data_IF_795226485414
#
_entry.id   IF_795226485414
#
_cell.length_a   1.000
_cell.length_b   1.000
_cell.length_c   1.000
_cell.angle_alpha   90.00
_cell.angle_beta   90.00
_cell.angle_gamma   90.00
#
_symmetry.space_group_name_H-M   'P 1'
#
loop_
_entity.id
_entity.type
_entity.pdbx_description
1 polymer ?
#
# COMPACT_ATOMS: atom_id res chain seq x y z
N UNK A 1 -22.75 17.69 15.95
CA UNK A 1 -21.37 18.16 16.23
C UNK A 1 -20.76 18.56 14.76
N UNK A 2 -20.54 19.91 14.92
CA UNK A 2 -20.61 20.46 13.19
C UNK A 2 -18.84 20.06 12.48
N UNK A 3 -18.77 19.71 11.28
CA UNK A 3 -18.60 19.44 10.58
C UNK A 3 -17.64 20.67 10.14
N UNK A 4 -16.11 20.51 10.55
CA UNK A 4 -15.17 21.61 10.20
C UNK A 4 -14.77 21.94 8.46
N UNK A 5 -15.63 22.81 7.95
CA UNK A 5 -15.36 23.22 6.57
C UNK A 5 -14.36 23.81 6.59
N UNK A 6 -12.96 22.97 5.97
CA UNK A 6 -11.81 23.75 5.68
C UNK A 6 -11.88 24.44 4.32
N UNK A 7 -11.48 25.32 4.18
CA UNK A 7 -11.50 26.46 2.83
C UNK A 7 -10.73 26.20 2.25
N UNK A 8 -10.61 26.70 0.87
CA UNK A 8 -9.13 26.77 0.00
C UNK A 8 -8.24 27.38 0.50
N UNK A 9 -8.24 28.38 1.40
CA UNK A 9 -7.68 29.50 2.13
C UNK A 9 -6.80 28.87 3.07
N UNK A 10 -7.09 28.12 3.84
CA UNK A 10 -6.76 27.48 4.66
C UNK A 10 -5.58 26.31 4.26
N UNK A 11 -6.37 25.62 3.07
CA UNK A 11 -5.12 24.46 2.35
C UNK A 11 -4.11 25.17 1.58
N UNK A 12 -3.93 26.46 1.33
CA UNK A 12 -3.10 27.40 0.54
C UNK A 12 -1.85 27.63 2.03
N UNK A 13 -2.05 28.14 3.20
CA UNK A 13 -1.72 28.64 4.54
C UNK A 13 -0.99 27.13 5.05
N UNK A 14 -1.20 25.52 4.39
CA UNK A 14 -0.41 24.79 5.35
C UNK A 14 0.18 24.01 4.14
N UNK A 15 -0.15 24.53 2.99
CA UNK A 15 0.84 24.20 1.83
C UNK A 15 2.33 25.47 1.41
N UNK A 16 1.93 26.56 2.33
CA UNK A 16 3.27 27.39 1.59
C UNK A 16 3.93 27.68 3.08
N UNK A 17 4.18 26.91 3.81
CA UNK A 17 5.18 27.23 5.29
C UNK A 17 6.68 26.65 4.74
N UNK A 18 7.46 27.31 3.57
CA UNK A 18 8.67 27.00 3.38
C UNK A 18 9.46 26.89 5.37
N UNK A 19 10.49 26.07 5.01
CA UNK A 19 10.76 25.56 6.32
C UNK A 19 11.93 26.94 6.50
N UNK A 20 11.40 27.58 7.58
CA UNK A 20 12.23 28.70 8.31
C UNK A 20 12.05 28.25 10.01
N UNK A 21 12.90 27.70 10.51
CA UNK A 21 12.95 27.36 11.65
C UNK A 21 12.21 28.35 12.70
N UNK A 22 10.87 27.98 12.92
CA UNK A 22 10.23 28.36 14.23
C UNK A 22 9.76 27.11 14.88
N UNK A 23 10.34 26.82 16.57
CA UNK A 23 9.83 26.08 17.61
C UNK A 23 8.13 26.04 17.86
N UNK A 24 7.36 25.52 17.43
CA UNK A 24 6.33 25.94 18.08
C UNK A 24 6.06 24.29 19.28
N UNK A 25 6.06 25.42 20.64
CA UNK A 25 6.06 24.88 21.43
C UNK A 25 4.53 24.83 21.82
N UNK A 26 4.40 23.17 21.60
CA UNK A 26 2.93 22.85 21.99
C UNK A 26 3.15 21.60 23.47
N UNK A 27 3.08 22.58 24.68
CA UNK A 27 3.08 21.83 25.78
C UNK A 27 2.08 20.70 25.79
N UNK A 28 1.89 19.85 25.63
CA UNK A 28 1.26 17.88 25.46
C UNK A 28 2.61 17.22 26.94
N UNK A 29 1.12 17.34 27.76
CA UNK A 29 1.91 16.39 29.18
C UNK A 29 3.03 14.85 28.41
N UNK A 30 4.12 14.91 28.68
CA UNK A 30 5.73 13.71 28.94
C UNK A 30 5.18 12.62 29.42
N UNK A 31 4.55 11.94 27.92
CA UNK A 31 5.08 10.84 27.97
C UNK A 31 6.22 10.78 27.13
N UNK A 32 7.21 10.14 28.11
CA UNK A 32 8.72 10.70 27.43
C UNK A 32 8.53 9.21 26.45
N UNK A 33 8.14 9.57 25.31
CA UNK A 33 8.57 8.72 23.90
C UNK A 33 10.26 8.30 24.15
N UNK A 34 10.30 7.53 23.88
CA UNK A 34 11.95 6.89 23.23
C UNK A 34 12.65 7.70 22.31
N UNK A 35 13.24 8.73 22.04
CA UNK A 35 13.84 9.66 20.84
C UNK A 35 14.31 8.19 19.84
N UNK A 36 13.86 8.57 18.72
CA UNK A 36 14.57 7.31 17.76
C UNK A 36 15.79 7.62 18.01
N UNK A 37 16.64 6.21 17.82
CA UNK A 37 18.45 5.76 18.26
C UNK A 37 18.43 5.93 16.68
N UNK A 38 18.12 6.69 15.60
CA UNK A 38 19.22 6.63 14.10
C UNK A 38 19.66 7.58 13.82
N UNK A 39 20.49 7.39 12.98
CA UNK A 39 21.44 8.66 12.09
C UNK A 39 20.05 9.84 11.53
N UNK A 40 20.24 11.07 11.58
CA UNK A 40 19.22 11.73 11.37
C UNK A 40 19.47 12.27 10.06
N UNK A 41 18.50 12.01 9.44
CA UNK A 41 17.96 12.82 7.89
C UNK A 41 16.68 13.41 7.82
N UNK A 42 17.19 14.62 6.72
CA UNK A 42 15.75 15.16 5.96
C UNK A 42 15.07 14.85 5.69
N UNK A 43 13.40 15.45 5.80
CA UNK A 43 12.81 15.06 5.13
C UNK A 43 12.42 13.99 4.05
N UNK A 44 11.92 12.97 4.06
CA UNK A 44 12.20 12.49 2.80
C UNK A 44 10.79 12.34 2.17
N UNK A 45 10.06 12.46 1.04
CA UNK A 45 8.92 12.12 0.28
C UNK A 45 8.88 11.15 -0.30
N UNK A 46 8.05 10.31 -0.21
CA UNK A 46 7.84 8.90 -1.78
C UNK A 46 6.26 8.87 -2.17
N UNK A 47 6.33 8.15 -3.02
CA UNK A 47 4.52 8.50 -3.30
C UNK A 47 4.21 6.52 -3.39
N UNK A 48 3.24 6.04 -2.61
CA UNK A 48 2.45 4.15 -3.18
C UNK A 48 1.84 4.33 -3.68
N UNK A 49 1.52 3.06 -4.62
CA UNK A 49 0.72 2.63 -5.86
C UNK A 49 0.31 1.25 -5.15
N UNK A 50 -1.43 1.18 -4.71
CA UNK A 50 -1.01 0.12 -4.58
C UNK A 50 -2.62 -0.70 -5.87
N UNK A 51 -2.39 -2.21 -5.98
CA UNK A 51 -3.88 -2.73 -6.67
C UNK A 51 -4.41 -1.87 -7.93
N UNK A 52 -3.61 -1.79 -8.83
CA UNK A 52 -3.28 -1.18 -9.98
C UNK A 52 -4.18 -1.98 -10.71
N UNK A 53 -4.19 -3.20 -11.01
CA UNK A 53 -4.53 -4.28 -11.84
C UNK A 53 -5.20 -3.81 -13.20
N UNK A 54 -4.24 -3.61 -13.79
CA UNK A 54 -4.20 -3.15 -14.98
C UNK A 54 -4.54 -4.11 -15.94
N UNK A 55 -5.59 -4.17 -17.07
CA UNK A 55 -6.76 -4.91 -17.98
C UNK A 55 -6.71 -4.55 -19.43
N UNK A 56 -5.95 -4.44 -20.28
CA UNK A 56 -6.13 -4.01 -20.95
C UNK A 56 -6.97 -4.24 -22.12
N UNK A 57 -7.81 -5.45 -22.19
CA UNK A 57 -9.06 -5.66 -22.95
C UNK A 57 -10.34 -6.12 -21.79
N UNK A 58 -9.93 -5.13 -20.59
CA UNK A 58 -10.81 -5.24 -19.19
C UNK A 58 -12.54 -4.13 -19.62
N UNK A 59 -13.25 -4.63 -18.65
CA UNK A 59 -14.41 -4.14 -18.31
C UNK A 59 -14.45 -2.84 -17.41
N UNK A 60 -15.13 -2.05 -17.22
CA UNK A 60 -15.35 -1.42 -16.05
C UNK A 60 -16.57 -2.22 -14.85
N UNK A 61 -15.67 -2.88 -13.68
CA UNK A 61 -16.73 -3.15 -12.84
C UNK A 61 -16.05 -2.77 -11.59
N UNK A 62 -16.48 -3.53 -10.61
CA UNK A 62 -15.66 -3.43 -9.03
C UNK A 62 -14.20 -2.51 -9.76
N UNK A 63 -13.37 -3.08 -9.96
CA UNK A 63 -12.10 -3.09 -10.43
C UNK A 63 -12.41 -2.34 -12.21
N UNK A 64 -11.97 -1.16 -12.22
CA UNK A 64 -12.66 0.08 -13.48
C UNK A 64 -11.15 -0.60 -14.63
N UNK A 65 -11.50 -1.59 -14.69
CA UNK A 65 -10.29 -2.27 -15.99
C UNK A 65 -10.66 -1.61 -17.31
N UNK A 66 -11.49 -1.05 -17.99
CA UNK A 66 -11.21 -0.64 -18.93
C UNK A 66 -10.73 0.81 -18.71
N UNK A 67 -10.52 1.47 -17.72
CA UNK A 67 -9.24 2.85 -17.73
C UNK A 67 -8.31 2.90 -16.72
N UNK A 68 -8.10 1.44 -16.34
CA UNK A 68 -6.98 1.20 -15.47
C UNK A 68 -5.80 1.44 -16.17
N UNK A 69 -4.96 1.42 -17.28
CA UNK A 69 -4.07 1.96 -17.85
C UNK A 69 -3.89 3.34 -17.44
N UNK A 70 -5.08 3.91 -18.13
CA UNK A 70 -5.15 5.69 -18.32
C UNK A 70 -5.08 5.94 -16.81
N UNK A 71 -5.85 5.12 -15.56
CA UNK A 71 -5.20 5.82 -14.28
C UNK A 71 -3.87 5.78 -14.14
N UNK A 72 -3.02 4.68 -13.92
CA UNK A 72 -1.29 4.74 -14.48
C UNK A 72 -1.07 5.63 -14.71
N UNK A 73 -1.09 5.57 -16.24
CA UNK A 73 -0.67 6.95 -16.79
C UNK A 73 -1.00 8.55 -16.35
N UNK A 74 -1.88 8.90 -15.35
CA UNK A 74 -2.43 9.85 -14.90
C UNK A 74 -1.87 10.26 -13.55
N UNK A 75 -1.77 8.85 -13.16
CA UNK A 75 -1.06 9.09 -11.55
C UNK A 75 0.61 9.53 -11.95
N UNK A 76 1.12 8.73 -12.80
CA UNK A 76 2.63 8.68 -13.62
C UNK A 76 2.61 10.12 -13.56
N UNK A 77 1.87 10.78 -14.19
CA UNK A 77 2.04 12.14 -15.29
C UNK A 77 1.59 13.15 -13.22
N UNK A 78 0.77 13.05 -12.65
CA UNK A 78 0.83 13.92 -11.36
C UNK A 78 1.67 13.37 -10.47
N UNK A 79 2.60 12.46 -10.06
CA UNK A 79 3.76 11.88 -9.47
C UNK A 79 4.85 12.70 -10.65
N UNK A 80 4.79 12.80 -11.26
CA UNK A 80 6.30 14.18 -12.08
C UNK A 80 5.98 15.41 -11.93
N UNK A 81 5.32 15.71 -11.22
CA UNK A 81 4.69 17.13 -11.17
C UNK A 81 4.83 17.42 -9.53
N UNK A 82 4.70 16.49 -8.69
CA UNK A 82 5.46 16.08 -7.51
C UNK A 82 7.28 16.40 -7.02
N UNK A 83 7.08 17.57 -6.18
CA UNK A 83 8.72 17.88 -6.16
C UNK A 83 8.95 16.65 -4.89
N UNK A 84 10.91 16.65 -5.79
CA UNK A 84 11.58 15.65 -4.66
C UNK A 84 10.90 14.65 -4.28
N UNK A 85 10.29 13.58 -4.79
CA UNK A 85 9.71 12.17 -4.62
C UNK A 85 11.33 11.47 -4.42
N UNK A 86 11.60 10.92 -3.39
CA UNK A 86 12.88 10.27 -3.41
C UNK A 86 12.62 8.55 -4.22
N UNK A 87 11.47 7.92 -4.35
CA UNK A 87 11.08 6.86 -4.42
C UNK A 87 9.57 7.01 -4.91
N UNK A 88 9.00 6.13 -5.80
CA UNK A 88 7.60 5.39 -5.85
C UNK A 88 7.86 4.24 -5.10
N UNK A 89 6.79 3.72 -4.64
CA UNK A 89 6.58 2.31 -4.42
C UNK A 89 5.22 1.60 -4.97
N UNK A 90 5.72 0.62 -5.62
CA UNK A 90 4.06 0.05 -6.25
C UNK A 90 3.75 -1.50 -5.25
N UNK A 91 2.83 -1.21 -4.63
CA UNK A 91 2.61 -2.88 -3.09
C UNK A 91 2.12 -3.57 -4.00
N UNK A 92 2.00 -4.28 -5.37
CA UNK A 92 1.63 -5.28 -5.19
C UNK A 92 -0.04 -5.24 -6.35
N UNK A 93 -0.31 -6.45 -6.83
CA UNK A 93 -1.30 -6.34 -7.43
C UNK A 93 -1.24 -5.39 -8.38
N UNK A 94 -0.33 -5.18 -9.64
CA UNK A 94 0.24 -4.03 -10.78
C UNK A 94 -1.44 -4.70 -12.11
N UNK A 95 -0.85 -6.49 -12.21
CA UNK A 95 -1.48 -7.28 -13.12
C UNK A 95 -3.05 -7.67 -12.54
N UNK A 96 -4.28 -8.15 -13.21
CA UNK A 96 -5.47 -8.20 -13.39
C UNK A 96 -5.04 -9.83 -12.70
N UNK A 97 -4.47 -10.67 -13.79
CA UNK A 97 -4.11 -11.90 -13.11
C UNK A 97 -2.57 -12.91 -13.61
N UNK A 98 -1.23 -12.07 -13.99
CA UNK A 98 -0.45 -12.30 -14.19
C UNK A 98 -0.28 -12.35 -15.81
N UNK A 99 -0.81 -11.48 -16.30
CA UNK A 99 -0.81 -11.13 -17.71
C UNK A 99 0.65 -10.71 -18.04
N UNK A 100 1.08 -11.02 -19.06
CA UNK A 100 2.69 -10.61 -19.65
C UNK A 100 2.09 -9.18 -20.77
N UNK A 101 1.31 -8.96 -21.23
CA UNK A 101 1.07 -8.18 -22.02
C UNK A 101 0.08 -6.91 -20.95
N UNK A 102 -0.13 -7.38 -19.71
CA UNK A 102 -0.29 -6.33 -19.07
C UNK A 102 0.52 -5.78 -18.04
N UNK A 103 1.63 -6.69 -18.41
CA UNK A 103 3.08 -6.37 -17.54
C UNK A 103 3.65 -4.89 -18.24
N UNK A 104 3.93 -5.56 -19.37
CA UNK A 104 4.20 -4.39 -20.78
C UNK A 104 3.49 -3.32 -20.95
N UNK A 105 2.46 -3.18 -20.76
CA UNK A 105 1.51 -2.50 -20.52
C UNK A 105 2.31 -0.95 -19.08
N UNK A 106 2.33 -1.53 -17.92
CA UNK A 106 1.96 -0.95 -16.51
C UNK A 106 3.37 -0.63 -16.82
N UNK A 107 4.55 -1.12 -17.00
CA UNK A 107 5.76 -1.06 -17.13
C UNK A 107 6.17 0.07 -17.80
N UNK A 108 5.45 -0.19 -19.04
CA UNK A 108 6.10 1.40 -20.05
C UNK A 108 5.14 2.60 -19.82
N UNK A 109 4.39 2.33 -18.19
CA UNK A 109 3.63 4.18 -17.48
C UNK A 109 4.69 4.45 -16.54
N UNK A 110 5.24 3.48 -15.83
CA UNK A 110 5.93 3.35 -14.72
C UNK A 110 7.37 3.93 -15.20
N UNK A 111 7.93 3.10 -16.30
CA UNK A 111 8.71 4.09 -16.88
C UNK A 111 9.15 5.30 -17.16
N UNK A 112 7.86 5.59 -17.30
CA UNK A 112 8.28 7.41 -17.39
C UNK A 112 7.93 7.91 -15.90
N UNK A 113 8.31 7.85 -15.33
CA UNK A 113 8.30 8.16 -13.82
C UNK A 113 9.99 8.67 -13.64
N UNK A 114 10.09 10.34 -13.13
CA UNK A 114 11.12 11.09 -12.85
C UNK A 114 12.00 10.63 -11.86
N UNK A 115 10.92 9.91 -10.90
CA UNK A 115 11.91 9.29 -9.61
C UNK A 115 11.86 7.69 -9.93
N UNK A 116 13.04 7.20 -9.08
CA UNK A 116 13.06 5.71 -9.49
C UNK A 116 11.99 5.48 -8.59
N UNK A 117 11.58 4.05 -8.78
CA UNK A 117 10.36 3.13 -8.66
C UNK A 117 10.52 1.83 -8.34
N UNK A 118 9.89 1.03 -7.05
CA UNK A 118 10.43 -0.33 -6.78
C UNK A 118 8.50 -0.71 -7.02
N UNK A 119 9.02 -2.00 -6.74
CA UNK A 119 7.87 -3.15 -7.00
C UNK A 119 8.15 -4.68 -6.25
N UNK A 120 6.97 -4.74 -5.60
CA UNK A 120 6.80 -6.13 -5.09
C UNK A 120 5.14 -6.42 -5.51
N UNK A 121 4.95 -8.08 -5.09
CA UNK A 121 4.12 -8.76 -5.64
C UNK A 121 3.34 -8.40 -5.29
N UNK A 122 1.90 -8.68 -5.46
CA UNK A 122 0.69 -9.20 -4.95
C UNK A 122 -0.03 -10.18 -5.53
N UNK A 123 -1.18 -11.20 -4.75
CA UNK A 123 -1.99 -12.33 -5.51
C UNK A 123 -1.99 -12.15 -6.96
N UNK A 124 -2.13 -10.89 -7.28
CA UNK A 124 -2.87 -11.62 -8.91
C UNK A 124 -1.61 -11.42 -9.47
N UNK A 125 -0.11 -11.17 -9.40
CA UNK A 125 0.65 -10.63 -10.21
C UNK A 125 1.78 -11.78 -10.72
N UNK A 126 0.78 -13.15 -10.53
CA UNK A 126 0.93 -14.23 -11.01
C UNK A 126 -0.18 -14.99 -11.89
N UNK A 127 0.69 -16.19 -12.35
CA UNK A 127 -0.50 -16.86 -13.23
C UNK A 127 -1.33 -17.65 -12.66
N UNK A 128 -2.75 -17.55 -12.66
CA UNK A 128 -4.32 -18.44 -12.21
C UNK A 128 -3.69 -19.66 -11.99
N UNK A 129 -3.30 -20.63 -10.94
CA UNK A 129 -2.70 -21.87 -10.34
C UNK A 129 -4.47 -22.64 -11.10
N UNK A 130 -5.83 -22.30 -11.43
CA UNK A 130 -6.98 -22.99 -12.19
C UNK A 130 -6.86 -22.66 -12.99
N UNK A 131 -6.51 -23.32 -14.24
CA UNK A 131 -6.48 -22.86 -15.71
C UNK A 131 -7.92 -22.15 -16.17
N UNK A 132 -8.95 -22.33 -15.84
CA UNK A 132 -9.91 -22.14 -16.20
C UNK A 132 -10.08 -20.58 -15.53
N UNK A 133 -9.71 -19.89 -15.22
CA UNK A 133 -9.15 -18.65 -14.50
C UNK A 133 -8.70 -17.98 -15.67
N UNK A 134 -7.92 -18.36 -16.53
CA UNK A 134 -6.68 -18.21 -17.29
C UNK A 134 -7.52 -17.37 -19.03
N UNK A 135 -7.45 -16.11 -18.91
CA UNK A 135 -8.22 -16.27 -20.06
C UNK A 135 -7.66 -15.90 -21.86
N UNK A 136 -8.50 -16.21 -22.45
CA UNK A 136 -7.76 -16.64 -23.89
C UNK A 136 -7.16 -15.26 -24.62
N UNK A 137 -6.16 -15.26 -25.25
CA UNK A 137 -5.71 -14.17 -25.91
C UNK A 137 -4.48 -13.52 -24.78
N UNK A 138 -4.07 -14.00 -24.18
CA UNK A 138 -2.91 -13.30 -22.74
C UNK A 138 -2.09 -14.85 -22.88
N UNK A 139 -0.85 -13.93 -22.43
CA UNK A 139 0.63 -15.00 -22.01
C UNK A 139 0.16 -14.41 -20.55
N UNK A 140 0.79 -15.58 -19.77
CA UNK A 140 0.86 -15.42 -18.42
C UNK A 140 2.20 -15.92 -17.56
N UNK A 141 2.87 -14.78 -16.50
CA UNK A 141 3.65 -15.28 -16.12
C UNK A 141 4.11 -15.65 -14.71
N UNK A 142 4.96 -16.67 -14.34
CA UNK A 142 5.10 -17.18 -12.99
C UNK A 142 5.54 -16.18 -12.22
N UNK A 143 5.54 -16.21 -10.73
CA UNK A 143 6.29 -15.17 -9.91
C UNK A 143 7.16 -15.01 -10.24
N UNK A 144 8.25 -16.03 -10.74
CA UNK A 144 9.80 -16.02 -10.47
C UNK A 144 9.90 -14.89 -12.09
N UNK A 145 9.22 -14.96 -13.23
CA UNK A 145 9.02 -14.35 -14.15
C UNK A 145 8.90 -12.81 -14.01
N UNK A 146 7.95 -12.89 -13.04
CA UNK A 146 7.59 -11.29 -12.85
C UNK A 146 8.96 -10.79 -12.22
N UNK A 147 9.27 -11.25 -10.74
CA UNK A 147 10.58 -10.97 -10.23
C UNK A 147 11.27 -10.68 -11.11
N UNK A 148 11.97 -11.43 -12.06
CA UNK A 148 13.03 -11.17 -13.39
C UNK A 148 12.11 -9.91 -14.57
N UNK A 149 10.87 -10.17 -14.69
CA UNK A 149 10.69 -8.54 -15.32
C UNK A 149 11.05 -7.66 -14.33
N UNK A 150 10.63 -7.40 -13.43
CA UNK A 150 10.96 -6.27 -12.76
C UNK A 150 12.65 -6.18 -12.01
N UNK A 151 13.34 -6.75 -12.68
CA UNK A 151 14.84 -6.57 -12.25
C UNK A 151 15.24 -4.90 -12.45
N UNK A 152 15.82 -4.98 -11.19
CA UNK A 152 16.41 -3.32 -11.20
C UNK A 152 15.76 -2.64 -10.44
N UNK A 153 14.27 -2.95 -10.20
CA UNK A 153 12.79 -1.84 -9.25
C UNK A 153 13.08 -2.91 -7.95
N UNK A 154 13.81 -2.85 -7.14
CA UNK A 154 13.88 -3.50 -6.01
C UNK A 154 14.47 -4.90 -6.22
N UNK A 155 14.37 -5.92 -7.11
CA UNK A 155 14.30 -7.19 -7.43
C UNK A 155 15.59 -7.25 -7.82
N UNK A 156 16.27 -8.19 -7.34
CA UNK A 156 18.28 -8.66 -7.60
C UNK A 156 18.14 -9.66 -8.52
N UNK A 157 19.57 -10.10 -8.96
CA UNK A 157 19.16 -11.68 -9.72
C UNK A 157 20.02 -12.71 -8.65
N UNK A 158 19.61 -12.53 -7.40
CA UNK A 158 19.52 -13.49 -6.53
C UNK A 158 18.10 -14.56 -6.54
N UNK A 159 17.29 -13.75 -7.56
CA UNK A 159 15.77 -14.59 -7.25
C UNK A 159 14.60 -14.76 -6.30
N UNK A 160 15.33 -13.66 -5.30
CA UNK A 160 14.78 -13.80 -3.79
C UNK A 160 13.45 -12.66 -4.34
N UNK A 161 12.19 -12.66 -3.75
CA UNK A 161 10.63 -12.23 -4.35
C UNK A 161 10.77 -11.27 -2.51
N UNK A 162 11.80 -11.01 -1.71
CA UNK A 162 11.60 -9.90 -1.53
C UNK A 162 13.41 -9.14 -1.10
N UNK A 163 13.33 -8.06 -0.78
CA UNK A 163 14.73 -7.38 -0.58
C UNK A 163 14.61 -6.14 0.60
N UNK A 164 15.79 -5.90 0.67
CA UNK A 164 16.18 -4.12 1.50
C UNK A 164 17.21 -3.29 0.94
N UNK A 165 17.03 -2.00 0.43
CA UNK A 165 17.60 -1.20 0.11
C UNK A 165 17.67 0.46 0.92
N UNK A 166 18.71 0.60 0.80
CA UNK A 166 19.76 1.96 1.57
C UNK A 166 18.51 3.29 0.51
N UNK A 167 17.76 4.14 0.80
CA UNK A 167 17.51 4.74 0.28
C UNK A 167 18.05 5.84 0.25
N UNK A 168 18.69 6.11 1.36
CA UNK A 168 19.69 7.23 1.78
C UNK A 168 20.06 7.00 3.34
N UNK A 169 21.57 7.49 3.40
CA UNK A 169 21.85 7.27 5.04
C UNK A 169 20.87 7.48 6.30
N UNK A 170 20.63 6.53 7.22
CA UNK A 170 19.61 6.60 7.85
C UNK A 170 18.26 6.69 7.21
N UNK A 171 17.88 6.14 6.30
CA UNK A 171 16.29 5.35 5.53
C UNK A 171 16.99 4.71 4.73
N UNK A 172 16.09 3.33 5.20
CA UNK A 172 16.03 1.86 4.80
C UNK A 172 14.42 1.84 4.07
N UNK A 173 14.24 0.79 2.89
CA UNK A 173 13.31 0.43 2.32
C UNK A 173 13.35 -1.12 2.82
N UNK A 174 12.50 -1.48 3.13
CA UNK A 174 12.56 -3.56 3.26
C UNK A 174 10.85 -3.94 2.67
N UNK A 175 10.89 -4.31 1.65
CA UNK A 175 10.11 -4.72 0.76
C UNK A 175 9.88 -6.57 1.27
N UNK A 176 8.98 -7.08 1.62
CA UNK A 176 8.24 -8.44 2.06
C UNK A 176 7.50 -8.74 0.73
N UNK A 177 7.40 -10.44 0.41
CA UNK A 177 6.23 -11.01 -0.60
C UNK A 177 5.67 -12.56 0.54
N UNK A 178 4.81 -12.21 0.26
CA UNK A 178 3.90 -12.96 1.25
C UNK A 178 2.89 -13.76 0.48
N UNK A 179 3.16 -13.67 -0.78
CA UNK A 179 2.30 -14.16 -1.77
C UNK A 179 2.24 -15.65 -1.93
N UNK A 180 1.22 -16.83 -2.30
CA UNK A 180 1.59 -18.26 -1.82
C UNK A 180 0.75 -18.79 -3.31
N UNK A 181 1.73 -18.63 -4.95
CA UNK A 181 1.20 -18.82 -5.91
C UNK A 181 0.96 -20.81 -5.99
N UNK A 182 1.26 -21.19 -5.26
CA UNK A 182 1.00 -22.93 -5.89
C UNK A 182 -0.10 -23.38 -4.52
N UNK A 183 -0.56 -22.36 -4.00
CA UNK A 183 -1.56 -22.61 -3.11
C UNK A 183 -2.99 -22.30 -3.94
N UNK A 184 -3.79 -23.64 -3.80
CA UNK A 184 -5.18 -23.25 -4.29
C UNK A 184 -6.21 -22.06 -4.48
N UNK A 185 -5.83 -21.39 -3.22
CA UNK A 185 -6.52 -19.74 -2.61
C UNK A 185 -5.60 -18.69 -2.91
N UNK A 186 -5.78 -18.58 -4.20
CA UNK A 186 -4.91 -17.47 -4.46
C UNK A 186 -4.44 -16.27 -3.41
N UNK A 187 -5.96 -16.11 -2.83
CA UNK A 187 -5.81 -14.77 -2.30
C UNK A 187 -5.25 -14.95 -0.41
N UNK A 188 -4.86 -15.93 -0.51
CA UNK A 188 -3.94 -16.46 1.28
C UNK A 188 -2.39 -15.88 0.77
N UNK A 189 -2.15 -15.40 2.13
CA UNK A 189 -1.05 -15.04 2.55
C UNK A 189 -0.03 -15.61 3.76
N UNK A 190 1.18 -15.88 3.41
CA UNK A 190 2.28 -16.29 4.46
C UNK A 190 3.31 -16.18 4.20
N UNK A 191 4.16 -15.37 5.53
CA UNK A 191 5.65 -15.17 5.01
C UNK A 191 6.21 -16.50 6.03
N UNK A 192 7.07 -16.97 4.76
CA UNK A 192 7.93 -18.44 4.97
C UNK A 192 8.73 -18.26 6.46
N UNK A 193 8.77 -18.99 7.35
CA UNK A 193 9.85 -19.27 8.00
C UNK A 193 11.54 -18.41 7.60
N UNK A 194 12.26 -18.57 6.82
CA UNK A 194 13.41 -18.02 5.98
C UNK A 194 13.13 -16.54 6.00
N UNK A 195 12.02 -15.89 5.36
CA UNK A 195 12.09 -14.61 5.30
C UNK A 195 11.61 -14.13 6.40
N UNK A 196 11.16 -14.35 7.58
CA UNK A 196 11.02 -13.89 9.18
C UNK A 196 12.00 -13.71 9.78
N UNK A 197 13.16 -14.77 9.51
CA UNK A 197 14.57 -14.67 9.88
C UNK A 197 15.30 -13.74 9.50
N UNK A 198 15.22 -13.79 8.21
CA UNK A 198 15.85 -12.27 7.47
C UNK A 198 15.18 -11.20 7.60
N UNK A 199 13.82 -10.81 8.12
CA UNK A 199 12.99 -9.67 8.60
C UNK A 199 13.90 -9.38 9.51
N UNK A 200 14.15 -9.96 10.80
CA UNK A 200 14.39 -10.01 12.02
C UNK A 200 16.11 -9.74 12.00
N UNK A 201 16.94 -10.59 10.77
CA UNK A 201 18.43 -10.20 10.88
C UNK A 201 18.39 -8.79 9.62
N UNK A 202 17.42 -8.22 9.69
CA UNK A 202 17.63 -6.92 8.51
C UNK A 202 17.21 -5.87 9.37
N UNK A 203 16.24 -5.69 10.38
CA UNK A 203 15.97 -5.01 11.51
C UNK A 203 16.80 -5.30 12.57
N UNK A 204 17.61 -5.82 13.09
CA UNK A 204 19.05 -5.62 13.86
C UNK A 204 19.98 -5.87 13.32
N UNK A 205 20.51 -5.54 12.33
CA UNK A 205 21.72 -5.24 11.17
C UNK A 205 21.12 -3.44 11.04
N UNK A 206 20.30 -3.38 10.87
CA UNK A 206 20.31 -1.54 10.47
C UNK A 206 19.34 -1.12 11.18
N UNK A 207 19.42 -1.47 13.06
CA UNK A 207 18.97 -1.15 14.15
C UNK A 207 18.87 1.14 14.34
N UNK A 208 19.83 0.97 13.69
CA UNK A 208 20.58 2.43 13.57
C UNK A 208 19.53 3.43 12.44
N UNK A 209 18.75 2.44 11.36
CA UNK A 209 17.97 3.24 10.50
C UNK A 209 16.33 3.09 10.78
N UNK A 210 16.04 4.71 10.02
CA UNK A 210 14.48 4.11 9.81
C UNK A 210 14.31 3.07 9.24
N UNK A 211 13.58 2.17 9.21
CA UNK A 211 12.94 1.03 8.26
C UNK A 211 11.57 1.27 7.47
N UNK A 212 11.73 1.39 6.32
CA UNK A 212 9.76 1.68 5.89
C UNK A 212 9.96 -0.11 5.52
N UNK A 213 8.65 -0.68 5.91
CA UNK A 213 7.84 -1.87 5.58
C UNK A 213 6.94 -1.85 4.40
N UNK A 214 7.22 -2.53 3.88
CA UNK A 214 6.00 -2.67 2.48
C UNK A 214 5.89 -4.02 2.48
N UNK A 215 4.82 -4.47 2.00
CA UNK A 215 4.01 -5.73 1.83
C UNK A 215 2.61 -5.06 1.18
N UNK A 216 2.68 -6.28 0.19
CA UNK A 216 1.04 -6.65 -0.21
C UNK A 216 -0.19 -6.75 0.65
N UNK A 217 0.16 -7.81 1.01
CA UNK A 217 -1.34 -8.00 2.15
C UNK A 217 -0.95 -7.36 3.57
N UNK A 218 -1.93 -7.83 4.67
CA UNK A 218 -2.27 -7.00 5.53
C UNK A 218 -1.70 -7.41 6.41
N UNK A 219 -0.63 -6.67 7.78
CA UNK A 219 -0.53 -7.48 8.82
C UNK A 219 -1.42 -7.01 9.57
N UNK A 220 -2.33 -6.46 9.64
CA UNK A 220 -3.20 -6.34 10.69
C UNK A 220 -4.54 -6.56 10.14
N UNK A 221 -5.76 -6.96 10.72
CA UNK A 221 -7.41 -6.53 10.37
C UNK A 221 -7.63 -5.28 10.05
N UNK A 222 -8.63 -4.74 9.20
CA UNK A 222 -9.68 -3.40 8.94
C UNK A 222 -10.67 -3.71 9.50
N UNK A 223 -11.34 -4.92 9.40
CA UNK A 223 -12.40 -5.17 9.40
C UNK A 223 -12.61 -6.37 10.53
N UNK A 224 -13.89 -6.54 11.24
CA UNK A 224 -14.21 -8.03 11.88
C UNK A 224 -14.04 -8.82 11.15
N UNK A 225 -14.78 -8.99 10.03
CA UNK A 225 -14.82 -10.27 8.91
C UNK A 225 -13.44 -10.86 8.57
N UNK A 226 -12.22 -9.69 8.95
CA UNK A 226 -10.99 -10.50 8.37
C UNK A 226 -10.21 -10.80 9.83
N UNK A 227 -10.57 -10.83 10.68
CA UNK A 227 -9.83 -11.45 11.77
C UNK A 227 -10.30 -13.31 11.74
N UNK A 228 -9.21 -13.85 12.09
CA UNK A 228 -9.10 -15.47 12.31
C UNK A 228 -10.52 -15.79 12.41
N UNK A 229 -10.71 -17.04 11.48
CA UNK A 229 -11.64 -17.51 11.72
C UNK A 229 -13.11 -16.86 11.18
N UNK A 230 -12.74 -15.77 10.49
CA UNK A 230 -13.66 -14.47 10.01
C UNK A 230 -14.08 -15.14 8.93
N UNK A 231 -14.88 -14.59 7.74
CA UNK A 231 -15.13 -15.15 6.29
C UNK A 231 -14.05 -14.35 5.54
N UNK A 232 -13.51 -13.86 5.86
CA UNK A 232 -12.53 -13.11 5.14
C UNK A 232 -10.75 -13.00 5.68
N UNK A 233 -10.87 -14.01 6.23
CA UNK A 233 -9.30 -14.33 7.07
C UNK A 233 -8.24 -13.69 5.97
N UNK A 234 -8.49 -14.52 4.92
CA UNK A 234 -7.71 -13.90 3.59
C UNK A 234 -7.05 -12.85 2.84
N UNK A 235 -7.79 -11.61 4.08
CA UNK A 235 -7.12 -10.43 3.63
C UNK A 235 -6.16 -9.92 4.49
N UNK A 236 -5.27 -10.52 5.53
CA UNK A 236 -4.65 -10.91 6.37
C UNK A 236 -3.67 -12.05 6.21
N UNK A 237 -2.47 -12.09 6.77
CA UNK A 237 -1.32 -13.64 6.97
C UNK A 237 -1.74 -13.95 7.76
N UNK A 238 -1.99 -15.90 7.36
CA UNK A 238 -2.43 -16.60 8.11
C UNK A 238 -1.04 -16.64 9.61
N UNK A 239 0.17 -16.09 9.47
CA UNK A 239 1.57 -15.98 10.65
C UNK A 239 1.30 -14.56 10.79
N UNK A 240 0.22 -13.85 10.89
CA UNK A 240 0.44 -11.89 11.15
C UNK A 240 0.96 -11.54 12.65
N UNK A 241 0.40 -12.84 13.32
CA UNK A 241 1.45 -12.70 14.80
C UNK A 241 2.85 -12.51 14.79
N UNK A 242 3.18 -13.58 14.08
CA UNK A 242 4.93 -13.57 14.02
C UNK A 242 5.29 -12.86 13.54
N UNK A 243 4.89 -12.05 12.41
CA UNK A 243 5.88 -10.65 11.49
C UNK A 243 5.68 -9.68 12.60
N UNK A 244 3.98 -9.43 12.92
CA UNK A 244 4.07 -8.29 13.67
C UNK A 244 4.81 -8.27 15.37
N UNK A 245 5.44 -9.51 16.09
CA UNK A 245 6.02 -9.51 16.74
C UNK A 245 7.71 -9.19 16.60
N UNK A 246 7.86 -9.92 15.36
CA UNK A 246 9.37 -9.09 15.34
C UNK A 246 8.91 -7.64 14.73
N UNK A 247 8.45 -7.31 14.09
CA UNK A 247 8.33 -5.71 14.18
C UNK A 247 8.12 -4.66 15.83
N UNK A 248 7.07 -5.40 16.14
CA UNK A 248 7.29 -4.97 17.35
C UNK A 248 8.25 -4.99 18.44
N UNK A 249 9.04 -6.04 18.11
CA UNK A 249 10.70 -6.15 19.15
C UNK A 249 11.46 -4.67 18.28
N UNK A 250 11.16 -4.38 16.90
CA UNK A 250 12.24 -3.81 16.65
C UNK A 250 11.17 -1.98 16.31
N UNK A 251 10.14 -1.99 17.03
CA UNK A 251 9.41 -0.75 16.64
C UNK A 251 9.94 0.15 16.63
N UNK A 252 10.99 0.96 17.46
CA UNK A 252 11.94 1.99 17.33
C UNK A 252 12.38 2.30 15.56
N UNK A 253 12.84 0.91 15.11
CA UNK A 253 13.89 1.18 13.95
C UNK A 253 12.75 0.51 12.60
N UNK A 254 11.53 0.13 13.28
CA UNK A 254 10.52 0.11 11.63
C UNK A 254 9.08 0.47 12.27
N UNK A 255 9.13 1.36 12.60
CA UNK A 255 7.94 2.53 13.24
C UNK A 255 6.64 2.53 12.25
N UNK A 256 6.89 1.73 11.22
CA UNK A 256 5.63 2.31 10.29
C UNK A 256 5.83 0.97 9.15
N UNK A 257 4.82 0.02 8.99
CA UNK A 257 4.69 -0.55 7.63
C UNK A 257 3.31 0.15 6.98
N UNK A 258 3.16 -0.43 5.66
CA UNK A 258 2.41 0.18 4.37
C UNK A 258 2.05 -1.44 3.39
N UNK A 259 0.97 -1.60 3.47
CA UNK A 259 0.19 -2.68 2.55
C UNK A 259 -0.98 -2.00 1.81
N UNK A 260 -1.30 -2.84 0.48
CA UNK A 260 -2.10 -3.07 -0.40
C UNK A 260 -3.08 -3.81 -0.25
N UNK A 261 -3.96 -4.42 -1.32
CA UNK A 261 -4.58 -5.62 -0.78
C UNK A 261 -6.30 -5.45 -0.81
N UNK A 262 -6.54 -4.76 0.09
CA UNK A 262 -7.81 -4.57 0.72
C UNK A 262 -8.72 -3.44 0.17
N UNK A 263 -8.64 -2.30 -0.89
CA UNK A 263 -8.79 -2.01 -1.83
C UNK A 263 -9.93 -1.06 -0.65
N UNK A 264 -9.35 -0.41 0.52
CA UNK A 264 -10.18 0.32 0.55
C UNK A 264 -9.37 2.06 0.96
N UNK A 265 -9.74 3.19 1.22
CA UNK A 265 -9.10 4.08 1.56
C UNK A 265 -8.18 4.09 2.19
N UNK A 266 -7.01 5.45 2.63
CA UNK A 266 -6.17 5.14 3.09
C UNK A 266 -6.77 5.32 4.34
N UNK A 267 -6.51 4.06 5.36
CA UNK A 267 -6.51 3.96 6.84
C UNK A 267 -5.23 4.10 7.78
N UNK A 268 -5.12 3.83 9.16
CA UNK A 268 -3.82 3.57 9.66
C UNK A 268 -4.19 2.99 11.04
N UNK A 269 -3.72 1.79 11.56
CA UNK A 269 -4.01 1.63 13.23
C UNK A 269 -2.53 1.46 13.69
N UNK A 270 -2.60 1.62 14.84
CA UNK A 270 -1.02 1.64 15.50
C UNK A 270 -1.50 0.35 16.36
N UNK A 271 -0.71 -0.72 16.76
CA UNK A 271 -0.31 -1.59 17.13
C UNK A 271 1.00 -2.11 17.68
N UNK A 272 0.97 -2.41 18.97
CA UNK A 272 2.46 -2.87 19.87
C UNK A 272 3.65 -1.70 19.14
N UNK A 273 3.27 -0.46 19.03
CA UNK A 273 4.84 0.33 19.05
C UNK A 273 4.63 1.07 17.28
N UNK A 274 3.69 0.24 16.25
CA UNK A 274 3.93 0.34 14.49
C UNK A 274 2.80 0.90 14.33
N UNK A 275 3.01 1.92 13.64
CA UNK A 275 1.68 2.00 12.83
C UNK A 275 1.54 1.32 11.31
N UNK A 276 0.64 1.14 11.02
CA UNK A 276 0.21 -0.04 9.74
C UNK A 276 -0.62 0.88 9.28
N UNK A 277 -0.38 1.47 7.98
CA UNK A 277 -1.42 2.30 6.67
C UNK A 277 -1.21 0.56 5.99
N UNK A 278 -2.96 1.05 5.41
CA UNK A 278 -3.09 0.30 4.12
C UNK A 278 -3.44 1.63 2.82
N UNK A 279 -2.71 1.41 1.89
CA UNK A 279 -2.50 2.35 0.85
C UNK A 279 -4.26 2.00 -0.24
N UNK A 280 -5.03 3.11 -0.66
CA UNK A 280 -5.75 2.70 -1.60
C UNK A 280 -5.22 1.82 -2.31
N UNK A 281 -6.29 1.41 -3.21
CA UNK A 281 -6.55 0.55 -4.63
C UNK A 281 -6.17 1.93 -5.80
N UNK A 282 -5.62 1.61 -6.72
CA UNK A 282 -5.73 2.89 -7.64
C UNK A 282 -6.48 2.98 -8.52
N UNK A 283 -7.74 1.81 -9.14
CA UNK A 283 -8.42 1.51 -10.04
C UNK A 283 -9.77 0.84 -9.90
N UNK A 284 -10.03 1.03 -8.41
CA UNK A 284 -11.29 0.68 -7.72
C UNK A 284 -11.30 1.65 -6.32
N UNK A 285 -12.36 2.59 -6.33
CA UNK A 285 -13.12 2.85 -5.49
C UNK A 285 -12.40 2.73 -4.13
N UNK A 286 -11.78 4.11 -3.45
CA UNK A 286 -12.04 5.24 -4.12
C UNK A 286 -10.96 5.76 -5.26
N UNK A 287 -10.41 5.18 -5.90
CA UNK A 287 -9.74 5.50 -6.79
C UNK A 287 -8.13 6.65 -6.59
N UNK A 288 -7.37 5.81 -5.60
CA UNK A 288 -6.54 7.59 -4.72
C UNK A 288 -4.98 6.26 -5.06
N UNK A 289 -4.05 7.56 -4.73
CA UNK A 289 -2.48 6.84 -4.62
C UNK A 289 -2.30 7.59 -3.73
N UNK A 290 -1.29 7.58 -2.80
CA UNK A 290 -0.67 8.14 -1.79
C UNK A 290 0.85 8.89 -1.76
N UNK A 291 1.04 10.14 -0.91
CA UNK A 291 2.22 10.43 -0.52
C UNK A 291 2.47 10.56 0.52
N UNK A 292 3.75 10.20 0.40
CA UNK A 292 4.33 10.15 1.98
C UNK A 292 5.23 11.16 2.26
N UNK A 293 5.51 12.12 3.97
CA UNK A 293 6.57 12.69 4.29
C UNK A 293 7.08 11.94 5.53
N UNK A 294 8.47 11.46 4.97
CA UNK A 294 8.83 10.72 6.61
C UNK A 294 9.81 11.18 7.18
N UNK A 295 10.04 11.84 8.30
CA UNK A 295 11.44 11.71 9.25
C UNK A 295 11.64 10.98 10.33
N UNK A 296 12.60 11.69 11.10
CA UNK A 296 13.04 10.62 11.92
C UNK A 296 11.42 10.33 13.14
N UNK A 297 10.61 11.87 13.21
CA UNK A 297 9.72 12.08 14.09
C UNK A 297 8.04 11.73 13.91
N UNK A 298 7.90 11.73 12.46
CA UNK A 298 6.68 11.98 12.20
C UNK A 298 6.79 11.55 10.56
N UNK A 299 5.10 10.58 10.30
CA UNK A 299 4.91 10.65 8.76
C UNK A 299 3.97 11.78 8.53
N UNK A 300 3.74 12.31 7.48
CA UNK A 300 2.84 12.73 6.86
C UNK A 300 1.89 12.42 5.79
N UNK A 301 0.75 12.58 5.08
CA UNK A 301 0.51 11.96 4.14
C UNK A 301 -0.83 13.41 3.29
N UNK A 302 -0.91 12.78 1.94
CA UNK A 302 -1.72 13.01 1.24
C UNK A 302 -2.30 12.17 0.38
N UNK A 303 -3.50 11.90 -0.04
CA UNK A 303 -3.89 11.04 -0.70
C UNK A 303 -5.06 11.69 -2.00
N UNK A 304 -4.29 11.75 -2.94
CA UNK A 304 -4.94 12.40 -3.95
C UNK A 304 -5.89 11.60 -5.11
N UNK A 305 -7.17 12.03 -5.56
CA UNK A 305 -7.64 11.18 -6.27
C UNK A 305 -6.99 11.12 -7.79
N UNK A 306 -7.17 10.00 -8.21
CA UNK A 306 -6.76 9.82 -9.71
C UNK A 306 -6.96 10.82 -10.23
N UNK A 307 -6.49 11.38 -11.56
CA UNK A 307 -6.83 12.54 -12.46
C UNK A 307 -7.23 12.19 -13.49
N UNK A 308 -8.38 11.58 -13.69
CA UNK A 308 -9.69 10.94 -14.53
C UNK A 308 -10.82 11.77 -14.15
N UNK A 309 -11.81 11.70 -15.28
CA UNK A 309 -13.09 12.65 -14.97
C UNK A 309 -14.09 11.84 -13.93
N UNK A 310 -14.93 12.63 -13.27
CA UNK A 310 -15.77 12.46 -12.61
C UNK A 310 -16.76 11.41 -12.06
N UNK A 311 -17.02 11.62 -13.66
CA UNK A 311 -18.10 9.97 -14.32
C UNK A 311 -17.23 8.58 -13.62
N UNK A 312 -15.69 8.71 -14.18
CA UNK A 312 -15.29 7.58 -13.96
C UNK A 312 -15.35 7.36 -12.35
N UNK A 313 -14.92 8.56 -11.32
CA UNK A 313 -15.13 8.28 -10.09
C UNK A 313 -16.61 8.26 -9.07
N UNK A 314 -17.52 8.66 -9.87
CA UNK A 314 -19.24 7.99 -9.56
C UNK A 314 -19.64 6.58 -10.77
N UNK A 315 -18.89 6.28 -11.36
CA UNK A 315 -18.96 4.54 -11.80
C UNK A 315 -18.40 4.04 -11.01
N UNK A 316 -17.07 4.40 -10.73
CA UNK A 316 -16.32 3.37 -9.52
C UNK A 316 -17.26 3.11 -8.53
N UNK A 317 -17.95 4.25 -7.45
CA UNK A 317 -18.62 3.86 -6.24
C UNK A 317 -19.67 3.32 -6.18
N UNK A 318 -20.61 3.73 -7.62
CA UNK A 318 -21.61 2.80 -7.80
C UNK A 318 -20.95 1.07 -8.14
N UNK A 319 -19.95 0.73 -9.19
CA UNK A 319 -19.72 -0.22 -9.21
C UNK A 319 -19.22 -0.99 -8.09
N UNK A 320 -18.53 -0.93 -6.89
CA UNK A 320 -18.60 -0.88 -5.25
C UNK A 320 -19.68 -1.19 -4.54
N UNK A 321 -20.49 -0.46 -4.75
CA UNK A 321 -21.92 -1.00 -4.03
C UNK A 321 -22.36 -1.74 -4.57
N UNK A 322 -22.46 -1.95 -6.14
CA UNK A 322 -23.20 -3.12 -6.67
C UNK A 322 -22.26 -4.56 -6.42
N UNK A 323 -21.07 -4.21 -6.28
CA UNK A 323 -20.37 -5.32 -5.83
C UNK A 323 -20.77 -6.33 -4.58
N UNK A 324 -21.25 -7.22 -4.25
CA UNK A 324 -21.17 -7.72 -2.93
C UNK A 324 -20.14 -8.26 -2.23
N UNK A 325 -19.24 -9.50 -3.02
CA UNK A 325 -17.99 -9.48 -2.28
C UNK A 325 -17.17 -8.88 -1.01
N UNK A 326 -17.44 -7.43 -1.32
CA UNK A 326 -17.12 -6.55 -0.11
C UNK A 326 -17.61 -6.34 1.11
N UNK A 327 -18.78 -6.66 1.28
CA UNK A 327 -19.67 -6.45 2.08
C UNK A 327 -19.29 -7.91 3.30
N UNK A 328 -19.39 -7.28 4.59
CA UNK A 328 -19.16 -8.01 5.67
C UNK A 328 -19.89 -9.47 5.70
N UNK A 329 -21.42 -8.73 5.45
CA UNK A 329 -23.03 -9.75 5.49
C UNK A 329 -22.58 -10.73 4.42
N UNK A 330 -21.64 -10.57 3.04
CA UNK A 330 -21.71 -11.51 2.30
C UNK A 330 -21.45 -12.78 2.08
N UNK A 331 -21.39 -13.59 3.94
CA UNK A 331 -21.11 -14.85 4.17
C UNK A 331 -22.01 -15.36 4.63
N UNK A 332 -22.47 -14.62 5.34
CA UNK A 332 -23.62 -14.81 6.77
C UNK A 332 -24.51 -13.80 7.11
N UNK A 333 -25.73 -13.97 6.96
CA UNK A 333 -27.02 -13.30 6.71
C UNK A 333 -27.47 -13.06 8.59
N UNK A 334 -26.59 -13.81 9.22
CA UNK A 334 -26.57 -13.00 10.58
C UNK A 334 -25.67 -12.53 11.53
N UNK A 335 -24.66 -12.02 10.41
CA UNK A 335 -23.30 -11.78 11.05
C UNK A 335 -23.18 -11.01 11.90
N UNK A 336 -22.77 -10.88 12.92
CA UNK A 336 -22.26 -9.69 13.83
C UNK A 336 -21.57 -8.63 13.20
N UNK A 337 -21.19 -8.77 11.76
CA UNK A 337 -20.71 -8.03 10.88
C UNK A 337 -21.20 -6.96 10.56
N UNK A 338 -20.66 -5.76 10.23
CA UNK A 338 -21.59 -4.56 9.99
C UNK A 338 -21.14 -3.82 8.36
N UNK A 339 -21.77 -3.74 7.74
CA UNK A 339 -21.43 -3.37 6.24
C UNK A 339 -21.30 -1.66 6.08
N UNK A 340 -21.90 -1.12 6.91
CA UNK A 340 -21.98 0.38 6.60
C UNK A 340 -20.59 0.36 7.52
N UNK A 341 -19.92 -0.25 8.61
CA UNK A 341 -18.32 0.06 8.83
C UNK A 341 -17.52 -0.33 7.95
N UNK A 342 -17.53 -1.33 7.13
CA UNK A 342 -16.70 -1.44 6.07
C UNK A 342 -17.28 -0.57 4.35
N UNK A 343 -18.46 0.01 4.52
CA UNK A 343 -18.45 0.92 3.71
C UNK A 343 -17.48 2.19 4.24
N UNK A 344 -17.40 2.32 5.49
CA UNK A 344 -16.65 3.74 5.84
C UNK A 344 -15.26 3.58 5.63
N UNK A 345 -14.91 2.62 5.79
CA UNK A 345 -13.48 2.23 5.41
C UNK A 345 -13.05 2.68 4.24
N UNK A 346 -14.31 2.40 3.39
CA UNK A 346 -13.93 2.91 1.62
C UNK A 346 -14.22 4.63 1.67
N UNK A 347 -15.00 5.34 2.48
CA UNK A 347 -14.95 6.14 2.17
C UNK A 347 -14.52 7.15 3.16
N UNK A 348 -13.55 7.15 3.97
CA UNK A 348 -12.78 7.53 4.91
C UNK A 348 -11.98 8.78 4.96
N UNK A 349 -12.79 10.13 4.29
CA UNK A 349 -12.23 11.37 4.11
C UNK A 349 -11.81 12.24 5.01
N UNK A 350 -11.24 11.56 6.17
CA UNK A 350 -10.74 12.44 7.19
C UNK A 350 -9.32 12.04 6.82
N UNK A 351 -8.78 11.00 6.39
CA UNK A 351 -7.41 10.29 6.05
C UNK A 351 -6.92 11.23 4.78
N UNK A 352 -7.35 12.26 3.96
CA UNK A 352 -6.85 12.38 2.42
C UNK A 352 -5.71 13.13 2.68
N UNK A 353 -5.76 14.15 4.02
CA UNK A 353 -4.51 14.40 4.18
C UNK A 353 -4.17 14.66 5.91
N UNK A 354 -3.43 14.14 6.17
CA UNK A 354 -2.70 13.96 7.56
C UNK A 354 -1.43 13.54 8.59
N UNK A 355 -0.98 13.94 9.51
CA UNK A 355 0.41 13.85 10.27
C UNK A 355 -0.05 12.87 11.18
N UNK A 356 1.14 12.16 11.72
CA UNK A 356 0.90 11.54 12.66
C UNK A 356 3.08 11.09 13.78
N UNK A 357 2.81 11.50 14.72
CA UNK A 357 4.27 11.15 15.37
C UNK A 357 4.55 9.78 15.19
N UNK A 358 5.56 9.24 15.06
CA UNK A 358 6.32 8.01 14.49
C UNK A 358 7.87 7.54 15.93
#
# INVERSE_FOLDING_TARGET
MNAMDFSRREFLKLGGMSLLGTAINLNFGTKVFASPTGTPFDPVRFAVISDAHIDIKGKNAMKMSAISSKCVERTVADLNREKELAFVMVTGDLLLDGEVENAKEIKKHLDQLTAPYYVLSGNHDYVPVDPKNRREGFTYMTIEEFVKFFSGHGYSDSGKRYYSLQIKPGLRLIALDACLPLEPVKWGAALSEEQLKWLDHQLTGHANELNLIFMHHNFVSWSADEQAGGPKQWFGLDNAADARSILSKHANAAPVAISGHRHIGLNYKEVDGVTYFIAPALNSHPMRYSVFTISHQAIAWKTPMVSVSESNHVEARENLLKAKWWRATQYEESSSFNDAAVLELYENNGMIVGSKKI
#
